data_IF_286393965345
#
_entry.id   IF_286393965345
#
_cell.length_a   1.000
_cell.length_b   1.000
_cell.length_c   1.000
_cell.angle_alpha   90.00
_cell.angle_beta   90.00
_cell.angle_gamma   90.00
#
_symmetry.space_group_name_H-M   'P 1'
#
loop_
_entity.id
_entity.type
_entity.pdbx_description
1 polymer ?
#
# COMPACT_ATOMS: atom_id res chain seq x y z
N UNK A 1 23.89 9.07 -6.70
CA UNK A 1 22.65 8.22 -5.32
C UNK A 1 21.53 9.22 -5.83
N UNK A 2 21.45 10.22 -6.62
CA UNK A 2 19.88 10.50 -7.24
C UNK A 2 19.05 9.78 -8.15
N UNK A 3 19.77 9.00 -9.15
CA UNK A 3 19.30 7.77 -9.69
C UNK A 3 17.89 6.90 -9.46
N UNK A 4 19.03 6.54 -8.16
CA UNK A 4 17.63 5.12 -7.50
C UNK A 4 16.69 5.87 -7.25
N UNK A 5 16.27 7.08 -6.94
CA UNK A 5 15.23 7.88 -5.77
C UNK A 5 14.18 8.24 -7.16
N UNK A 6 15.00 8.33 -8.14
CA UNK A 6 13.30 8.63 -9.45
C UNK A 6 12.63 7.82 -9.68
N UNK A 7 13.53 6.18 -10.13
CA UNK A 7 13.05 4.98 -9.80
C UNK A 7 12.02 4.42 -9.42
N UNK A 8 12.19 4.27 -7.75
CA UNK A 8 11.26 4.15 -6.74
C UNK A 8 9.97 4.89 -6.60
N UNK A 9 10.00 5.94 -7.51
CA UNK A 9 8.79 6.81 -7.22
C UNK A 9 7.92 6.46 -8.59
N UNK A 10 8.53 6.33 -9.87
CA UNK A 10 8.45 5.90 -11.17
C UNK A 10 7.39 4.23 -10.92
N UNK A 11 8.69 3.65 -10.44
CA UNK A 11 7.91 2.49 -10.02
C UNK A 11 6.77 2.32 -9.25
N UNK A 12 6.65 2.67 -7.84
CA UNK A 12 5.63 3.32 -6.92
C UNK A 12 3.99 3.77 -8.22
N UNK A 13 4.16 4.55 -8.64
CA UNK A 13 3.10 5.25 -9.23
C UNK A 13 2.61 3.97 -10.44
N UNK A 14 3.34 3.67 -11.66
CA UNK A 14 3.32 2.56 -12.56
C UNK A 14 2.42 1.44 -12.04
N UNK A 15 3.36 0.70 -11.10
CA UNK A 15 2.58 -0.39 -10.40
C UNK A 15 1.32 -0.14 -9.31
N UNK A 16 1.16 1.17 -8.73
CA UNK A 16 0.20 1.20 -8.05
C UNK A 16 -0.86 2.46 -8.19
N UNK A 17 -0.76 2.54 -9.30
CA UNK A 17 -1.90 3.63 -9.96
C UNK A 17 -2.63 3.50 -11.39
N UNK A 18 -0.94 3.08 -12.32
CA UNK A 18 -1.70 2.61 -13.80
C UNK A 18 -1.89 1.27 -14.00
N UNK A 19 -1.30 0.63 -13.43
CA UNK A 19 -1.76 -0.76 -12.94
C UNK A 19 -3.44 -0.93 -12.39
N UNK A 20 -3.21 -0.31 -11.62
CA UNK A 20 -5.09 -0.95 -10.77
C UNK A 20 -6.10 -0.26 -11.77
N UNK A 21 -5.70 1.11 -12.26
CA UNK A 21 -6.15 1.46 -13.55
C UNK A 21 -6.46 0.80 -14.98
N UNK A 22 -5.70 -0.04 -15.65
CA UNK A 22 -5.61 -0.70 -16.40
C UNK A 22 -6.88 -1.76 -16.17
N UNK A 23 -6.50 -2.21 -15.02
CA UNK A 23 -7.06 -3.89 -14.21
C UNK A 23 -8.71 -3.21 -14.30
N UNK A 24 -9.27 -2.16 -14.06
CA UNK A 24 -10.11 -1.78 -13.59
C UNK A 24 -10.54 -1.83 -15.29
N UNK A 25 -10.25 -1.25 -16.21
CA UNK A 25 -10.75 -0.53 -17.14
C UNK A 25 -11.22 -1.81 -17.49
N UNK A 26 -10.29 -3.42 -17.81
CA UNK A 26 -10.02 -4.23 -18.10
C UNK A 26 -11.91 -5.30 -18.13
N UNK A 27 -11.37 -5.02 -16.92
CA UNK A 27 -12.79 -5.90 -15.88
C UNK A 27 -14.01 -4.90 -16.29
N UNK A 28 -14.19 -3.72 -16.43
CA UNK A 28 -15.43 -3.04 -16.88
C UNK A 28 -15.95 -2.69 -18.36
N UNK A 29 -14.68 -3.06 -19.03
CA UNK A 29 -14.93 -2.80 -20.31
C UNK A 29 -15.24 -4.37 -20.85
N UNK A 30 -14.35 -4.77 -20.91
CA UNK A 30 -13.76 -6.30 -21.63
C UNK A 30 -14.45 -7.39 -21.05
N UNK A 31 -14.39 -7.44 -18.86
CA UNK A 31 -15.39 -8.57 -19.04
C UNK A 31 -17.02 -8.33 -18.46
N UNK A 32 -17.53 -7.24 -18.86
CA UNK A 32 -18.56 -6.60 -18.92
C UNK A 32 -19.24 -6.45 -17.41
N UNK A 33 -18.25 -6.42 -16.40
CA UNK A 33 -18.74 -6.05 -15.18
C UNK A 33 -19.49 -4.84 -15.12
N UNK A 34 -20.86 -5.01 -14.34
CA UNK A 34 -21.42 -3.64 -14.34
C UNK A 34 -21.49 -3.22 -13.06
N UNK A 35 -21.00 -3.98 -12.10
CA UNK A 35 -20.84 -3.77 -10.38
C UNK A 35 -19.41 -3.02 -10.20
N UNK A 36 -19.50 -1.50 -11.04
CA UNK A 36 -18.19 -1.09 -10.87
C UNK A 36 -17.43 -0.34 -9.11
N UNK A 37 -18.40 -0.40 -8.62
CA UNK A 37 -18.05 -0.11 -7.26
C UNK A 37 -17.19 -1.00 -6.61
N UNK A 38 -17.53 -2.33 -6.79
CA UNK A 38 -16.87 -3.35 -6.03
C UNK A 38 -15.73 -3.65 -7.08
N UNK A 39 -15.62 -3.68 -8.68
CA UNK A 39 -14.75 -3.99 -9.63
C UNK A 39 -13.09 -2.77 -8.91
N UNK A 40 -13.63 -1.59 -8.62
CA UNK A 40 -12.44 -0.64 -8.10
C UNK A 40 -12.52 -1.09 -6.97
N UNK A 41 -12.95 -1.44 -5.42
CA UNK A 41 -12.55 -1.86 -4.47
C UNK A 41 -11.40 -2.94 -4.51
N UNK A 42 -12.04 -4.26 -5.23
CA UNK A 42 -11.49 -5.64 -5.26
C UNK A 42 -10.27 -4.84 -6.41
N UNK A 43 -10.05 -4.37 -7.17
CA UNK A 43 -8.34 -3.95 -7.52
C UNK A 43 -7.77 -2.86 -7.04
N UNK A 44 -8.47 -1.77 -6.34
CA UNK A 44 -7.46 -1.23 -5.57
C UNK A 44 -6.45 -1.84 -4.09
N UNK A 45 -7.98 -2.82 -3.43
CA UNK A 45 -6.95 -3.84 -2.52
C UNK A 45 -5.84 -4.69 -2.90
N UNK A 46 -5.95 -4.94 -4.11
CA UNK A 46 -5.26 -6.39 -4.56
C UNK A 46 -3.76 -5.21 -4.36
N UNK A 47 -4.02 -4.15 -5.52
CA UNK A 47 -2.81 -3.68 -5.45
C UNK A 47 -2.20 -3.13 -4.41
N UNK A 48 -3.33 -1.79 -3.91
CA UNK A 48 -3.16 -1.15 -2.70
C UNK A 48 -2.43 -1.69 -1.25
N UNK A 49 -3.20 -3.13 -1.14
CA UNK A 49 -3.20 -3.57 0.00
C UNK A 49 -2.61 -4.32 0.06
N UNK A 50 -2.63 -5.69 -0.99
CA UNK A 50 -2.04 -6.85 -1.18
C UNK A 50 -0.79 -6.39 -1.85
N UNK A 51 -0.16 -6.16 -2.87
CA UNK A 51 0.87 -6.02 -3.80
C UNK A 51 1.82 -5.18 -2.87
N UNK A 52 1.40 -4.15 -2.60
CA UNK A 52 3.05 -2.84 -2.08
C UNK A 52 3.07 -3.07 -0.65
N UNK A 53 1.60 -3.71 0.49
CA UNK A 53 2.25 -4.33 1.64
C UNK A 53 3.22 -5.56 1.65
N UNK A 54 2.58 -6.55 0.88
CA UNK A 54 3.73 -7.50 0.64
C UNK A 54 5.33 -7.25 0.10
N UNK A 55 5.42 -6.24 -1.13
CA UNK A 55 6.98 -5.90 -1.34
C UNK A 55 7.67 -4.90 -0.70
N UNK A 56 6.87 -3.80 0.08
CA UNK A 56 7.28 -3.12 1.13
C UNK A 56 7.57 -3.77 2.53
N UNK A 57 7.21 -4.94 2.79
CA UNK A 57 7.47 -6.56 3.61
C UNK A 57 8.78 -6.84 3.48
N UNK A 58 8.62 -7.62 2.37
CA UNK A 58 9.78 -8.50 2.05
C UNK A 58 10.90 -7.49 2.16
N UNK A 59 10.58 -5.86 1.62
CA UNK A 59 11.70 -5.02 1.27
C UNK A 59 12.46 -4.76 2.79
N UNK A 60 11.43 -4.49 3.64
CA UNK A 60 11.77 -4.73 5.46
C UNK A 60 12.35 -5.63 6.04
N UNK A 61 11.65 -6.58 5.44
CA UNK A 61 12.39 -7.79 6.37
C UNK A 61 14.20 -8.32 5.80
N UNK A 62 13.71 -8.26 4.40
CA UNK A 62 15.34 -7.93 3.86
C UNK A 62 16.22 -7.21 3.93
N UNK A 63 16.19 -6.10 3.64
CA UNK A 63 16.73 -4.90 3.93
C UNK A 63 16.46 -3.79 4.76
N UNK A 64 16.41 -3.57 5.92
CA UNK A 64 15.92 -3.07 6.90
C UNK A 64 16.14 -1.57 6.62
N UNK A 65 17.76 -1.83 6.48
CA UNK A 65 18.28 -0.78 6.25
C UNK A 65 17.62 0.15 4.93
N UNK A 66 16.98 -0.16 4.06
CA UNK A 66 16.50 0.99 3.25
C UNK A 66 15.17 1.75 4.06
N UNK A 67 14.24 1.16 4.76
CA UNK A 67 13.56 1.48 5.67
C UNK A 67 13.75 2.45 6.56
N UNK A 68 14.94 1.86 7.48
CA UNK A 68 15.49 2.84 8.50
C UNK A 68 16.24 4.34 8.26
N UNK A 69 16.91 3.80 7.17
CA UNK A 69 17.67 5.28 6.80
C UNK A 69 17.14 5.92 5.58
N UNK A 70 16.73 5.34 5.00
CA UNK A 70 15.86 6.12 3.83
C UNK A 70 14.33 6.26 3.72
N UNK A 71 13.78 6.21 4.61
CA UNK A 71 12.41 6.63 5.06
C UNK A 71 12.20 7.10 6.08
N UNK A 72 12.77 6.67 7.44
CA UNK A 72 12.51 7.17 8.65
C UNK A 72 13.73 8.27 9.15
N UNK A 73 15.14 8.32 8.75
CA UNK A 73 16.44 8.81 8.59
C UNK A 73 17.36 8.41 10.26
N UNK A 74 16.98 6.79 10.79
CA UNK A 74 17.07 6.31 11.88
C UNK A 74 18.90 5.99 11.21
N UNK A 75 20.03 5.94 11.47
CA UNK A 75 21.27 5.56 11.68
C UNK A 75 21.39 4.47 12.47
N UNK A 76 21.14 4.21 13.37
CA UNK A 76 21.10 2.94 14.67
C UNK A 76 20.79 1.91 14.03
N UNK A 77 21.32 0.68 14.05
CA UNK A 77 21.18 -0.48 13.24
C UNK A 77 20.25 -1.35 14.07
N UNK A 78 20.18 -0.79 15.63
CA UNK A 78 19.94 -1.74 16.39
C UNK A 78 18.06 -1.84 16.24
N UNK A 79 17.67 -0.62 15.17
CA UNK A 79 16.26 -0.26 14.72
C UNK A 79 16.07 -1.56 14.07
N UNK A 80 16.90 -2.55 13.53
CA UNK A 80 17.21 -3.24 12.50
C UNK A 80 15.59 -4.28 12.95
N UNK A 81 15.80 -5.07 13.71
CA UNK A 81 14.98 -6.13 13.79
C UNK A 81 13.42 -5.52 13.85
N UNK A 82 13.62 -4.44 14.77
CA UNK A 82 11.85 -3.72 14.62
C UNK A 82 11.16 -3.60 13.41
N UNK A 83 12.45 -3.11 12.67
CA UNK A 83 11.76 -3.08 11.26
C UNK A 83 11.57 -4.60 10.60
N UNK A 84 12.16 -5.68 10.79
CA UNK A 84 11.81 -6.60 10.18
C UNK A 84 10.52 -7.21 10.72
N UNK A 85 10.19 -7.45 11.99
CA UNK A 85 8.94 -7.34 12.45
C UNK A 85 7.65 -6.40 11.73
N UNK A 86 7.90 -5.28 11.44
CA UNK A 86 7.07 -4.52 10.44
C UNK A 86 7.25 -5.10 9.39
N UNK A 87 8.27 -5.63 8.62
CA UNK A 87 8.04 -6.54 7.61
C UNK A 87 7.16 -7.79 7.25
N UNK A 88 7.37 -8.55 8.41
CA UNK A 88 5.99 -9.75 9.12
C UNK A 88 5.24 -9.11 8.87
N UNK A 89 4.62 -7.56 9.63
CA UNK A 89 3.34 -7.43 9.39
C UNK A 89 2.64 -7.13 7.90
N UNK A 90 3.86 -6.27 7.29
CA UNK A 90 3.08 -5.96 5.93
C UNK A 90 3.30 -7.22 5.22
N UNK A 91 4.04 -8.19 4.98
CA UNK A 91 3.60 -9.43 4.61
C UNK A 91 2.27 -10.09 4.86
N UNK A 92 1.92 -10.38 5.95
CA UNK A 92 1.07 -10.64 6.36
C UNK A 92 -0.30 -10.43 5.74
N UNK A 93 -0.59 -8.69 5.95
CA UNK A 93 -1.50 -7.99 5.01
C UNK A 93 -1.33 -8.10 3.58
N UNK A 94 0.10 -7.84 2.90
CA UNK A 94 0.02 -8.22 1.79
C UNK A 94 -0.55 -9.89 1.05
N UNK A 95 -0.48 -10.70 2.25
CA UNK A 95 -0.81 -11.86 1.85
C UNK A 95 -2.45 -11.94 1.82
N UNK A 96 -3.49 -11.54 2.59
CA UNK A 96 -4.58 -11.15 3.03
C UNK A 96 -5.27 -10.39 1.76
N UNK A 97 -4.31 -8.98 1.11
CA UNK A 97 -5.19 -7.98 0.35
C UNK A 97 -4.42 -9.23 -1.33
N UNK A 98 -3.24 -10.00 -1.35
CA UNK A 98 -3.46 -10.96 -2.63
C UNK A 98 -4.46 -11.87 -2.99
N UNK A 99 -4.79 -12.92 -1.80
CA UNK A 99 -5.65 -14.06 -1.24
C UNK A 99 -7.26 -13.10 -1.66
N UNK A 100 -7.56 -11.86 -1.32
CA UNK A 100 -9.04 -11.52 -1.98
C UNK A 100 -9.02 -11.76 -2.97
N UNK A 101 -8.39 -11.19 -4.05
CA UNK A 101 -8.78 -11.72 -5.60
C UNK A 101 -9.36 -13.05 -6.01
N UNK A 102 -8.84 -13.96 -5.38
CA UNK A 102 -9.33 -15.59 -5.43
C UNK A 102 -10.49 -15.53 -4.30
N UNK A 103 -10.60 -14.89 -3.30
CA UNK A 103 -11.94 -15.29 -2.12
C UNK A 103 -12.31 -14.03 -2.06
N UNK A 104 -13.45 -13.56 -2.41
CA UNK A 104 -14.13 -12.77 -2.35
C UNK A 104 -14.57 -12.27 -0.64
N UNK A 105 -14.59 -12.93 0.08
CA UNK A 105 -15.13 -12.84 1.17
C UNK A 105 -14.09 -11.92 2.07
N UNK A 106 -12.64 -12.16 1.62
CA UNK A 106 -11.24 -11.52 2.35
C UNK A 106 -11.22 -10.22 2.01
N UNK A 107 -12.54 -9.79 1.54
CA UNK A 107 -12.17 -7.89 0.65
C UNK A 107 -12.78 -7.40 1.34
N UNK A 108 -13.56 -7.42 2.32
CA UNK A 108 -13.91 -6.47 3.19
C UNK A 108 -12.62 -6.34 4.74
N UNK A 109 -12.06 -7.55 4.81
CA UNK A 109 -11.37 -7.75 6.14
C UNK A 109 -10.11 -6.74 5.24
N UNK A 110 -9.91 -7.40 4.36
CA UNK A 110 -8.71 -6.75 3.71
C UNK A 110 -8.49 -5.05 3.59
N UNK A 111 -9.91 -4.86 2.90
CA UNK A 111 -9.96 -3.33 3.35
C UNK A 111 -9.77 -2.71 4.00
N UNK A 112 -10.54 -3.18 5.61
CA UNK A 112 -10.99 -2.69 6.91
C UNK A 112 -9.52 -2.30 7.33
N UNK A 113 -8.43 -3.69 7.62
CA UNK A 113 -7.10 -4.13 7.60
C UNK A 113 -5.75 -2.56 6.92
N UNK A 114 -6.39 -2.45 5.98
CA UNK A 114 -5.70 -0.88 4.97
C UNK A 114 -6.19 -0.06 5.29
N UNK A 115 -7.85 0.35 5.32
CA UNK A 115 -8.00 1.72 5.93
C UNK A 115 -7.37 1.87 7.01
N UNK A 116 -6.96 0.78 8.13
CA UNK A 116 -6.66 1.08 9.38
C UNK A 116 -5.20 1.46 9.39
N UNK A 117 -4.65 0.73 9.03
CA UNK A 117 -2.93 0.40 9.01
C UNK A 117 -2.34 1.65 8.42
N UNK A 118 -2.56 2.27 6.85
CA UNK A 118 -2.13 3.07 6.02
C UNK A 118 -2.83 4.57 6.66
N UNK A 119 -3.93 4.62 7.40
CA UNK A 119 -4.39 5.42 8.18
C UNK A 119 -3.57 5.98 9.60
N UNK A 120 -3.20 5.16 10.25
CA UNK A 120 -2.20 5.03 11.00
C UNK A 120 -1.14 5.41 11.04
N UNK A 121 -0.67 4.97 9.82
CA UNK A 121 0.88 5.00 9.09
C UNK A 121 0.95 6.46 8.74
N UNK A 122 -0.22 7.23 8.41
CA UNK A 122 -0.39 8.20 7.76
C UNK A 122 -0.08 9.54 8.80
N UNK A 123 -0.69 9.02 9.60
CA UNK A 123 -1.11 9.91 11.02
C UNK A 123 0.12 10.04 11.50
N UNK A 124 0.91 9.15 11.85
CA UNK A 124 1.95 9.23 12.45
C UNK A 124 3.14 9.79 11.92
N UNK A 125 3.04 10.11 10.38
CA UNK A 125 4.10 10.47 10.01
C UNK A 125 3.83 11.97 9.34
N UNK A 126 2.53 12.14 9.97
CA UNK A 126 2.27 13.88 9.65
C UNK A 126 2.36 14.36 11.11
N UNK A 127 3.10 13.59 11.95
CA UNK A 127 3.13 14.26 13.39
C UNK A 127 4.62 14.57 13.12
N UNK A 128 5.48 13.66 12.76
CA UNK A 128 6.91 13.28 12.48
C UNK A 128 7.34 14.89 11.99
N UNK A 129 8.48 15.93 12.85
CA UNK A 129 9.28 16.96 12.26
C UNK A 129 10.09 16.59 11.11
N UNK A 130 10.48 16.78 10.55
CA UNK A 130 12.01 17.24 9.59
C UNK A 130 12.29 15.89 8.63
N UNK A 131 10.68 15.93 7.80
CA UNK A 131 10.91 14.61 6.76
C UNK A 131 11.70 14.88 5.63
N UNK A 132 12.34 13.70 5.22
CA UNK A 132 13.48 13.73 3.72
C UNK A 132 12.12 13.83 2.67
N UNK A 133 12.37 13.71 1.62
CA UNK A 133 11.33 13.53 0.15
C UNK A 133 11.02 12.40 0.17
N UNK A 134 11.51 11.25 0.61
CA UNK A 134 10.90 9.96 0.40
C UNK A 134 9.50 9.49 1.37
N UNK A 135 9.68 10.02 2.73
CA UNK A 135 9.08 10.01 3.90
C UNK A 135 7.35 10.79 3.39
N UNK A 136 7.99 11.91 3.03
CA UNK A 136 6.87 13.02 2.30
C UNK A 136 5.94 12.59 1.19
N UNK A 137 6.59 11.41 0.14
CA UNK A 137 6.16 10.89 -0.97
C UNK A 137 5.27 9.47 -0.36
N UNK A 138 5.72 8.57 0.72
CA UNK A 138 5.26 7.55 1.44
C UNK A 138 3.63 8.24 2.43
N UNK A 139 3.89 9.56 2.67
CA UNK A 139 2.89 9.85 3.47
C UNK A 139 1.82 9.78 2.56
N UNK A 140 2.01 10.88 1.78
CA UNK A 140 0.72 11.04 0.43
C UNK A 140 0.21 10.18 -0.27
N UNK A 141 0.79 8.70 -0.53
CA UNK A 141 0.56 7.94 -0.96
C UNK A 141 0.06 6.49 -0.01
N UNK A 142 0.16 6.97 1.05
CA UNK A 142 -0.37 6.01 1.88
C UNK A 142 -2.05 6.70 2.34
N UNK A 143 -2.17 8.32 2.59
CA UNK A 143 -3.36 8.94 2.57
C UNK A 143 -4.33 8.61 1.16
N UNK A 144 -3.74 8.69 -0.04
CA UNK A 144 -4.26 8.41 -1.46
C UNK A 144 -4.55 6.82 -1.21
N UNK A 145 -3.97 6.04 -0.94
CA UNK A 145 -4.67 4.59 -0.50
C UNK A 145 -5.70 4.35 0.59
N UNK A 146 -5.43 4.91 1.87
CA UNK A 146 -6.86 5.41 2.39
C UNK A 146 -8.33 5.43 1.77
N UNK A 147 -8.13 7.12 0.90
CA UNK A 147 -9.06 6.82 0.42
C UNK A 147 -10.05 6.24 -1.28
N UNK A 148 -9.00 5.43 -1.49
CA UNK A 148 -9.43 4.88 -2.78
C UNK A 148 -9.71 3.08 -2.21
N UNK A 149 -9.49 3.28 -1.07
CA UNK A 149 -10.31 1.69 -0.05
C UNK A 149 -11.58 2.43 0.43
N UNK A 150 -11.84 3.74 1.29
CA UNK A 150 -12.71 4.08 2.41
C UNK A 150 -13.84 4.71 1.32
N UNK A 151 -13.46 5.34 0.21
CA UNK A 151 -14.94 5.69 -0.71
C UNK A 151 -15.13 4.49 -1.29
N UNK A 152 -15.09 3.46 -1.70
CA UNK A 152 -15.83 2.55 -2.36
C UNK A 152 -16.54 1.78 -1.10
N UNK A 153 -15.62 1.52 -0.01
CA UNK A 153 -15.96 0.88 0.61
C UNK A 153 -17.26 1.51 1.52
N UNK A 154 -17.24 2.74 1.75
CA UNK A 154 -18.54 3.42 2.21
C UNK A 154 -19.55 3.08 1.07
N UNK A 155 -19.40 3.24 0.03
CA UNK A 155 -21.07 3.60 -0.94
C UNK A 155 -21.18 1.91 -1.23
N UNK A 156 -20.38 1.01 -0.81
CA UNK A 156 -20.90 -0.24 -0.54
C UNK A 156 -21.92 -0.66 0.47
N UNK A 157 -21.66 0.53 2.02
CA UNK A 157 -22.41 -0.42 2.87
C UNK A 157 -23.32 0.78 3.21
N UNK A 158 -23.84 1.66 2.52
CA UNK A 158 -24.67 2.64 2.51
C UNK A 158 -25.55 2.39 0.94
#
# INVERSE_FOLDING_TARGET
MKRKFGFFKIVVILFFYVLPLISIIIDVFIFKNTMIVQVVLKWCIFFGVGLRLFTAGLKQSLNPAFTAKGIFNITDEKVFPIVRELGFANICFGLIGITSLLVSNFRYTAASLGILFYFLAFMQHMIRKNKNSTEVFVTITNLSIVLELLIPMFIILV
#
